data_IF_661722155355
#
_entry.id   IF_661722155355
#
_cell.length_a   1.000
_cell.length_b   1.000
_cell.length_c   1.000
_cell.angle_alpha   90.00
_cell.angle_beta   90.00
_cell.angle_gamma   90.00
#
_symmetry.space_group_name_H-M   'P 1'
#
loop_
_entity.id
_entity.type
_entity.pdbx_description
1 polymer ?
#
# COMPACT_ATOMS: atom_id res chain seq x y z
N UNK A 1 13.71 16.73 -4.31
CA UNK A 1 14.07 16.11 -5.68
C UNK A 1 14.06 14.58 -5.19
N UNK A 2 12.78 13.93 -5.86
CA UNK A 2 12.97 12.32 -6.26
C UNK A 2 14.49 11.71 -6.16
N UNK A 3 14.67 10.49 -5.14
CA UNK A 3 15.54 10.07 -5.19
C UNK A 3 15.40 8.81 -5.96
N UNK A 4 14.10 8.47 -5.94
CA UNK A 4 13.68 6.95 -6.93
C UNK A 4 14.59 7.07 -8.61
N UNK A 5 14.65 5.56 -8.60
CA UNK A 5 15.13 5.30 -9.64
C UNK A 5 14.12 4.24 -10.87
N UNK A 6 13.59 5.00 -11.79
CA UNK A 6 12.92 4.11 -12.33
C UNK A 6 13.86 2.19 -13.06
N UNK A 7 13.27 1.26 -12.21
CA UNK A 7 13.87 0.23 -12.73
C UNK A 7 13.34 -0.25 -14.08
N UNK A 8 11.73 -0.20 -13.92
CA UNK A 8 11.09 -0.19 -15.57
C UNK A 8 9.66 0.89 -15.78
N UNK A 9 9.15 0.31 -17.03
CA UNK A 9 7.95 1.36 -16.99
C UNK A 9 7.23 0.62 -18.54
N UNK A 10 6.07 0.82 -18.29
CA UNK A 10 5.17 0.06 -18.67
C UNK A 10 3.78 0.80 -18.80
N UNK A 11 2.92 0.28 -19.86
CA UNK A 11 1.72 1.23 -20.24
C UNK A 11 2.42 2.40 -20.86
N UNK A 12 3.31 2.49 -21.77
CA UNK A 12 3.57 4.13 -22.03
C UNK A 12 4.13 4.94 -20.94
N UNK A 13 4.76 4.56 -19.80
CA UNK A 13 5.50 5.21 -18.86
C UNK A 13 4.20 5.42 -17.83
N UNK A 14 2.97 5.19 -17.91
CA UNK A 14 1.94 4.99 -16.60
C UNK A 14 2.03 4.37 -15.43
N UNK A 15 2.73 3.12 -15.99
CA UNK A 15 3.03 2.55 -14.78
C UNK A 15 4.86 2.27 -14.56
N UNK A 16 5.32 2.31 -13.19
CA UNK A 16 6.83 2.53 -13.02
C UNK A 16 7.48 1.37 -11.96
N UNK A 17 8.04 0.62 -11.86
CA UNK A 17 9.06 0.01 -11.15
C UNK A 17 10.21 1.03 -10.52
N UNK A 18 10.13 1.49 -9.42
CA UNK A 18 11.14 2.13 -8.76
C UNK A 18 11.51 1.62 -7.95
N UNK A 19 13.02 2.09 -7.40
CA UNK A 19 13.76 1.31 -6.10
C UNK A 19 14.05 2.83 -5.33
N UNK A 20 13.39 3.12 -4.20
CA UNK A 20 13.00 4.76 -3.53
C UNK A 20 12.35 3.96 -2.23
N UNK A 21 12.03 5.60 -1.55
CA UNK A 21 11.42 5.71 -0.52
C UNK A 21 10.01 5.78 -0.74
N UNK A 22 8.85 5.20 -0.30
CA UNK A 22 7.83 5.44 -0.45
C UNK A 22 6.91 6.62 0.01
N UNK A 23 7.77 6.90 1.02
CA UNK A 23 7.50 8.17 2.02
C UNK A 23 7.79 9.52 1.25
N UNK A 24 8.70 9.65 0.68
CA UNK A 24 9.25 10.75 -0.24
C UNK A 24 8.15 10.83 -1.27
N UNK A 25 7.46 9.74 -1.79
CA UNK A 25 7.08 9.73 -3.29
C UNK A 25 6.00 11.11 -3.71
N UNK A 26 6.07 12.19 -4.40
CA UNK A 26 5.09 13.17 -4.42
C UNK A 26 3.56 12.56 -5.41
N UNK A 27 3.09 11.78 -5.05
CA UNK A 27 2.00 11.16 -5.66
C UNK A 27 0.94 11.92 -5.05
N UNK A 28 -0.71 11.48 -5.46
CA UNK A 28 -1.72 11.83 -4.66
C UNK A 28 -1.92 11.06 -3.95
N UNK A 29 -1.74 9.99 -3.78
CA UNK A 29 -2.02 8.78 -2.89
C UNK A 29 -0.55 7.43 -2.68
N UNK A 30 -0.14 7.03 -1.35
CA UNK A 30 0.42 5.83 -1.33
C UNK A 30 -0.20 4.96 -0.47
N UNK A 31 -0.37 4.05 -1.11
CA UNK A 31 -0.68 2.34 -0.18
C UNK A 31 0.67 1.73 0.59
N UNK A 32 -0.21 1.93 2.15
CA UNK A 32 0.30 1.27 3.59
C UNK A 32 0.18 -0.28 3.19
N UNK A 33 1.37 -1.07 3.68
CA UNK A 33 1.31 -2.45 4.09
C UNK A 33 0.62 -2.28 5.84
N UNK A 34 -0.34 -2.56 5.95
CA UNK A 34 -1.04 -2.46 7.62
C UNK A 34 -1.04 -3.29 7.41
N UNK A 35 -1.21 -3.41 9.10
CA UNK A 35 -1.80 -4.36 9.90
C UNK A 35 -3.32 -4.42 9.85
N UNK A 36 -4.17 -5.33 10.32
CA UNK A 36 -5.38 -5.07 10.79
C UNK A 36 -5.91 -4.53 11.63
N UNK A 37 -5.02 -4.32 12.83
CA UNK A 37 -5.21 -2.93 14.16
C UNK A 37 -5.38 -1.74 12.88
N UNK A 38 -4.44 -1.07 12.11
CA UNK A 38 -4.61 0.04 11.28
C UNK A 38 -3.60 0.72 12.68
N UNK A 39 -2.89 0.30 13.42
CA UNK A 39 -2.01 1.02 14.46
C UNK A 39 -0.74 1.13 13.82
N UNK A 40 0.34 1.41 14.27
CA UNK A 40 1.38 1.48 13.60
C UNK A 40 2.47 0.21 14.43
N UNK A 41 2.78 -0.21 12.82
CA UNK A 41 3.90 -1.37 13.46
C UNK A 41 5.43 -1.16 12.65
N UNK A 42 5.88 -2.20 12.47
CA UNK A 42 7.61 -2.32 11.68
C UNK A 42 7.24 -1.46 10.31
N UNK A 43 8.45 -1.82 9.91
CA UNK A 43 8.71 -1.82 8.39
C UNK A 43 7.91 -0.61 7.35
N UNK A 44 7.14 -0.51 6.47
CA UNK A 44 6.60 0.31 5.82
C UNK A 44 5.52 1.16 6.22
N UNK A 45 4.85 0.24 7.66
CA UNK A 45 4.14 0.79 8.17
C UNK A 45 4.48 1.73 9.16
N UNK A 46 5.49 1.27 9.78
CA UNK A 46 6.12 2.58 10.98
C UNK A 46 6.54 3.61 10.09
N UNK A 47 7.41 3.60 8.78
CA UNK A 47 7.66 4.69 8.28
C UNK A 47 6.79 5.84 7.93
N UNK A 48 5.59 5.45 7.51
CA UNK A 48 5.10 6.51 6.75
C UNK A 48 3.83 6.66 7.75
N UNK A 49 3.78 6.11 9.12
CA UNK A 49 3.37 6.68 10.33
C UNK A 49 3.94 7.86 11.29
N UNK A 50 5.64 7.20 10.87
CA UNK A 50 6.39 8.21 11.64
C UNK A 50 6.56 9.63 10.69
N UNK A 51 6.57 9.49 9.39
CA UNK A 51 7.17 10.20 8.37
C UNK A 51 5.87 11.06 8.68
N UNK A 52 4.39 10.34 8.72
CA UNK A 52 2.63 11.20 8.40
C UNK A 52 2.76 11.98 9.41
N UNK A 53 3.17 11.71 10.04
CA UNK A 53 3.27 12.34 11.62
C UNK A 53 1.70 11.48 12.16
N UNK A 54 0.95 12.41 13.41
CA UNK A 54 0.17 11.59 14.43
C UNK A 54 -1.27 11.76 14.18
N UNK A 55 -1.29 12.50 12.57
CA UNK A 55 -2.88 13.20 12.12
C UNK A 55 -3.18 11.21 11.52
N UNK A 56 -2.54 10.87 10.62
CA UNK A 56 -2.65 9.29 10.06
C UNK A 56 -3.30 8.14 11.20
N UNK A 57 -2.11 8.57 12.53
CA UNK A 57 -2.86 7.44 13.65
C UNK A 57 -4.05 7.87 13.87
N UNK A 58 -4.60 9.29 14.28
CA UNK A 58 -5.47 9.38 14.47
C UNK A 58 -6.91 9.50 13.75
N UNK A 59 -6.55 9.09 12.82
CA UNK A 59 -7.69 8.81 11.55
C UNK A 59 -7.99 7.06 11.17
N UNK A 60 -6.56 6.59 11.70
CA UNK A 60 -7.08 5.08 11.93
C UNK A 60 -7.92 4.91 13.11
N UNK A 61 -7.21 5.23 13.76
CA UNK A 61 -8.40 5.13 15.40
C UNK A 61 -9.72 5.50 15.26
N UNK A 62 -9.89 6.51 14.53
CA UNK A 62 -11.06 6.53 14.10
C UNK A 62 -12.18 5.75 13.19
N UNK A 63 -11.41 5.13 12.04
CA UNK A 63 -11.41 3.94 11.51
C UNK A 63 -12.10 2.74 12.21
N UNK A 64 -10.97 2.46 12.92
CA UNK A 64 -11.28 1.58 13.86
C UNK A 64 -12.21 1.68 15.09
N UNK A 65 -12.64 3.08 15.42
CA UNK A 65 -14.01 3.41 16.33
C UNK A 65 -15.13 2.72 15.08
N UNK A 66 -15.16 3.42 14.16
CA UNK A 66 -16.84 3.81 13.78
C UNK A 66 -16.77 2.09 12.75
N UNK A 67 -16.10 2.40 12.08
CA UNK A 67 -16.36 0.90 10.82
C UNK A 67 -15.81 -0.01 11.10
N UNK A 68 -14.17 -0.40 11.67
CA UNK A 68 -14.11 -1.70 11.50
C UNK A 68 -13.21 -1.99 13.24
N UNK A 69 -14.13 -2.22 14.23
CA UNK A 69 -14.26 -2.63 15.38
C UNK A 69 -13.32 -3.49 15.70
N UNK A 70 -13.20 -4.55 14.65
CA UNK A 70 -12.53 -6.07 14.94
C UNK A 70 -11.17 -5.91 14.54
N UNK A 71 -11.10 -4.58 13.46
CA UNK A 71 -9.44 -4.45 12.54
C UNK A 71 -10.42 -4.49 11.29
N UNK A 72 -9.36 -4.39 10.19
CA UNK A 72 -9.16 -4.10 9.21
C UNK A 72 -9.26 -5.47 8.50
N UNK A 73 -10.39 -6.36 7.95
CA UNK A 73 -10.40 -7.66 7.21
C UNK A 73 -8.78 -7.73 5.99
N UNK A 74 -8.36 -8.99 5.78
CA UNK A 74 -7.34 -8.86 4.54
C UNK A 74 -7.96 -9.02 3.37
N UNK A 75 -7.73 -7.79 2.58
CA UNK A 75 -7.81 -7.37 1.29
C UNK A 75 -8.48 -6.26 1.28
N UNK A 76 -9.01 -5.47 2.37
CA UNK A 76 -10.04 -4.40 2.21
C UNK A 76 -9.06 -3.29 2.85
N UNK A 77 -9.69 -2.07 2.42
CA UNK A 77 -8.79 -0.51 2.21
C UNK A 77 -9.76 0.18 3.00
N UNK A 78 -9.10 1.34 3.34
CA UNK A 78 -8.90 2.68 3.53
C UNK A 78 -8.43 3.60 3.74
N UNK A 79 -9.18 4.72 3.58
CA UNK A 79 -8.23 6.04 3.15
C UNK A 79 -8.20 7.03 4.26
N UNK A 80 -7.15 7.57 4.44
CA UNK A 80 -6.97 8.37 5.39
C UNK A 80 -5.82 9.45 4.94
N UNK A 81 -5.65 10.48 5.60
CA UNK A 81 -5.30 12.06 5.30
C UNK A 81 -3.93 11.31 5.48
N UNK A 82 -2.67 12.27 4.29
CA UNK A 82 -1.17 11.65 4.27
C UNK A 82 -0.54 12.73 5.47
N UNK A 83 -1.24 13.47 6.48
CA UNK A 83 -0.70 14.18 7.39
C UNK A 83 0.83 14.95 6.56
N UNK A 84 1.89 14.66 6.94
CA UNK A 84 3.26 15.66 6.73
C UNK A 84 3.78 14.67 5.94
N UNK A 85 3.05 13.62 4.88
CA UNK A 85 3.59 13.46 3.80
C UNK A 85 3.36 14.33 3.06
N UNK A 86 4.38 14.13 1.74
CA UNK A 86 4.51 14.48 0.49
C UNK A 86 2.95 13.95 -0.33
N UNK A 87 2.41 12.79 -0.45
CA UNK A 87 1.17 11.84 -0.82
C UNK A 87 0.01 12.61 -0.37
N UNK A 88 -0.82 13.21 -0.44
CA UNK A 88 -2.11 13.76 0.07
C UNK A 88 -2.99 12.84 1.21
N UNK A 89 -2.70 11.57 0.48
CA UNK A 89 -3.89 10.45 1.24
C UNK A 89 -2.93 9.33 1.39
N UNK A 90 -3.03 8.56 1.95
CA UNK A 90 -2.43 7.26 2.44
C UNK A 90 -3.96 6.34 2.09
N UNK A 91 -3.74 5.08 1.64
CA UNK A 91 -5.02 3.80 1.37
C UNK A 91 -3.95 3.02 1.93
N UNK A 92 -5.22 2.00 3.07
CA UNK A 92 -4.16 1.01 4.02
C UNK A 92 -4.68 -0.12 3.93
N UNK A 93 -3.74 -1.14 3.41
CA UNK A 93 -4.32 -2.33 3.16
C UNK A 93 -3.85 -3.28 3.72
N UNK A 94 -4.25 -4.65 4.19
CA UNK A 94 -3.75 -5.65 4.92
C UNK A 94 -3.40 -6.80 3.79
N UNK A 95 -2.28 -7.26 3.91
CA UNK A 95 -2.12 -8.35 2.79
C UNK A 95 -1.85 -9.51 3.61
N UNK A 96 -2.08 -10.51 2.90
CA UNK A 96 -2.27 -12.19 3.55
C UNK A 96 -0.82 -12.08 4.03
N UNK A 97 -0.92 -12.80 5.33
CA UNK A 97 0.34 -13.81 5.50
C UNK A 97 0.63 -14.94 5.12
N UNK A 98 2.04 -14.68 4.78
CA UNK A 98 2.06 -15.88 4.08
C UNK A 98 3.23 -16.60 5.20
N UNK A 99 2.43 -18.37 5.21
CA UNK A 99 3.02 -19.41 6.58
C UNK A 99 4.04 -19.80 5.91
N UNK A 100 5.41 -20.33 6.41
CA UNK A 100 6.40 -20.51 6.34
C UNK A 100 5.80 -21.92 5.28
N UNK A 101 6.80 -22.56 3.89
CA UNK A 101 6.57 -23.29 2.97
C UNK A 101 5.39 -23.07 2.16
N UNK A 102 4.11 -22.28 2.25
CA UNK A 102 3.21 -22.17 1.86
C UNK A 102 3.42 -20.93 0.56
N UNK A 103 2.48 -21.59 -0.24
CA UNK A 103 2.36 -19.95 -0.99
C UNK A 103 1.61 -18.95 -0.71
N UNK A 104 2.11 -17.52 -0.91
CA UNK A 104 0.96 -16.68 -0.39
C UNK A 104 -0.81 -16.61 -1.02
N UNK A 105 -1.72 -16.07 -0.82
CA UNK A 105 -2.72 -15.96 -0.74
C UNK A 105 -2.70 -14.81 -2.51
N UNK A 106 -2.64 -14.94 -3.71
CA UNK A 106 -2.77 -14.59 -5.15
C UNK A 106 -3.82 -13.72 -4.55
N UNK A 107 -5.39 -14.50 -4.69
CA UNK A 107 -6.27 -13.75 -4.32
C UNK A 107 -6.26 -12.79 -3.81
N UNK A 108 -5.90 -12.79 -2.10
CA UNK A 108 -5.97 -12.05 -1.38
C UNK A 108 -5.29 -10.78 -1.70
N UNK A 109 -3.73 -10.96 -2.46
CA UNK A 109 -3.22 -9.79 -2.57
C UNK A 109 -3.58 -8.95 -3.87
N UNK A 110 -3.90 -9.93 -4.60
CA UNK A 110 -4.78 -9.11 -5.82
C UNK A 110 -6.09 -8.22 -5.73
N UNK A 111 -6.51 -8.79 -4.53
CA UNK A 111 -7.69 -7.85 -3.85
C UNK A 111 -7.11 -6.67 -3.49
N UNK A 112 -5.98 -6.36 -2.46
CA UNK A 112 -5.38 -5.30 -1.97
C UNK A 112 -5.65 -4.45 -3.27
N UNK A 113 -4.80 -5.12 -4.47
CA UNK A 113 -4.03 -3.85 -5.17
C UNK A 113 -5.29 -3.25 -6.05
N UNK A 114 -6.30 -4.62 -6.13
CA UNK A 114 -8.07 -4.26 -7.12
C UNK A 114 -8.52 -3.00 -5.89
N UNK A 115 -8.59 -3.42 -4.83
CA UNK A 115 -9.49 -2.70 -4.11
C UNK A 115 -8.72 -1.02 -3.78
N UNK A 116 -7.58 -0.88 -3.74
CA UNK A 116 -6.77 0.49 -3.76
C UNK A 116 -6.91 0.86 -4.76
N UNK A 117 -6.85 0.52 -5.65
CA UNK A 117 -6.99 1.20 -7.33
C UNK A 117 -8.34 1.91 -7.28
N UNK A 118 -9.53 1.07 -7.49
CA UNK A 118 -10.82 1.18 -7.08
C UNK A 118 -11.09 2.70 -6.17
N UNK A 119 -10.55 2.50 -4.56
CA UNK A 119 -10.55 3.54 -3.99
C UNK A 119 -10.34 5.10 -4.18
N UNK A 120 -8.83 4.58 -5.07
CA UNK A 120 -8.33 5.81 -5.29
C UNK A 120 -8.98 6.70 -6.52
N UNK A 121 -9.06 5.58 -7.31
CA UNK A 121 -10.32 6.20 -8.39
C UNK A 121 -11.50 6.83 -8.41
N UNK A 122 -12.63 5.96 -7.17
CA UNK A 122 -14.06 6.77 -6.84
C UNK A 122 -13.42 8.13 -6.01
N UNK A 123 -12.28 8.07 -5.36
CA UNK A 123 -11.60 9.44 -4.97
C UNK A 123 -11.13 10.68 -5.80
N UNK A 124 -11.54 10.52 -7.27
CA UNK A 124 -10.63 11.04 -8.28
C UNK A 124 -8.93 11.18 -8.30
N UNK A 125 -8.33 10.20 -7.59
CA UNK A 125 -6.87 10.50 -7.25
C UNK A 125 -6.14 9.95 -8.78
N UNK A 126 -5.18 10.61 -9.10
CA UNK A 126 -4.57 10.21 -10.30
C UNK A 126 -3.28 9.82 -10.44
N UNK A 127 -3.00 9.67 -8.70
CA UNK A 127 -1.36 8.96 -9.06
C UNK A 127 -1.34 8.13 -7.82
N UNK A 128 -0.90 6.83 -7.78
CA UNK A 128 -0.64 6.08 -6.61
C UNK A 128 0.47 5.35 -6.91
N UNK A 129 1.04 5.48 -5.57
CA UNK A 129 2.06 4.35 -5.50
C UNK A 129 2.42 3.43 -4.43
N UNK A 130 2.76 2.11 -4.71
CA UNK A 130 2.39 0.58 -4.15
C UNK A 130 4.28 0.10 -3.44
N UNK A 131 3.76 0.02 -2.27
CA UNK A 131 5.05 -0.81 -1.80
C UNK A 131 4.85 -2.52 -2.74
N UNK A 132 5.72 -2.91 -2.28
CA UNK A 132 5.49 -4.33 -2.27
C UNK A 132 5.08 -5.10 -0.84
N UNK A 133 3.63 -5.15 -1.29
CA UNK A 133 2.83 -5.66 -0.64
C UNK A 133 3.00 -7.51 0.09
N UNK A 134 3.17 -7.32 1.52
CA UNK A 134 3.49 -8.87 2.03
C UNK A 134 4.65 -9.53 1.82
N UNK A 135 5.66 -8.61 1.35
CA UNK A 135 7.52 -8.89 1.40
C UNK A 135 8.52 -8.67 2.69
N UNK A 136 7.55 -8.18 3.48
CA UNK A 136 8.49 -7.65 4.42
C UNK A 136 7.78 -9.10 5.66
N UNK A 137 7.32 -8.28 7.00
CA UNK A 137 6.57 -8.95 8.02
C UNK A 137 5.56 -9.96 7.58
N UNK A 138 5.13 -9.91 6.04
CA UNK A 138 3.92 -11.18 6.27
C UNK A 138 4.77 -12.09 5.36
N UNK A 139 5.77 -11.82 4.89
CA UNK A 139 6.33 -13.52 4.47
C UNK A 139 6.78 -13.30 2.94
N UNK A 140 5.95 -12.63 2.13
CA UNK A 140 5.73 -12.58 0.58
C UNK A 140 7.39 -12.18 0.04
N UNK A 141 7.88 -13.55 -0.93
CA UNK A 141 8.68 -13.90 -1.07
C UNK A 141 9.00 -12.14 -2.54
N UNK A 142 10.36 -11.84 -2.24
CA UNK A 142 10.72 -10.65 -2.99
C UNK A 142 10.78 -10.91 -4.24
N UNK A 143 11.28 -12.00 -4.74
CA UNK A 143 11.48 -12.19 -6.18
C UNK A 143 9.93 -12.16 -6.90
N UNK A 144 9.22 -12.32 -6.51
CA UNK A 144 7.41 -12.73 -6.71
C UNK A 144 6.97 -11.19 -6.96
N UNK A 145 7.02 -10.60 -6.26
CA UNK A 145 6.25 -8.92 -6.41
C UNK A 145 6.40 -8.17 -7.39
N UNK A 146 7.83 -8.52 -8.18
CA UNK A 146 7.30 -7.45 -8.92
C UNK A 146 6.94 -8.17 -10.54
N UNK A 147 7.30 -9.71 -10.59
CA UNK A 147 6.21 -10.14 -11.84
C UNK A 147 5.08 -10.36 -11.57
N UNK A 148 4.36 -10.06 -10.33
CA UNK A 148 2.97 -9.84 -10.27
C UNK A 148 2.71 -9.03 -10.45
N UNK A 149 3.07 -7.55 -10.08
CA UNK A 149 2.89 -6.00 -10.37
C UNK A 149 2.51 -6.34 -11.69
N UNK A 150 3.46 -6.66 -12.46
CA UNK A 150 3.67 -6.62 -14.06
C UNK A 150 2.39 -7.15 -14.88
N UNK A 151 2.01 -8.26 -14.12
CA UNK A 151 0.68 -8.87 -14.72
C UNK A 151 -0.85 -7.74 -14.25
N UNK A 152 -0.77 -7.37 -13.44
CA UNK A 152 -1.08 -6.09 -13.28
C UNK A 152 -1.70 -5.09 -13.52
N UNK A 153 -0.68 -4.82 -14.24
CA UNK A 153 -0.17 -3.36 -14.74
C UNK A 153 -0.66 -3.04 -16.12
N UNK A 154 -0.74 -4.48 -16.68
CA UNK A 154 -0.49 -5.21 -18.32
C UNK A 154 -1.83 -5.81 -18.47
N UNK A 155 -2.60 -4.93 -18.77
CA UNK A 155 -4.29 -5.56 -18.92
C UNK A 155 -4.38 -5.90 -20.19
N UNK A 156 -4.08 -7.64 -20.48
CA UNK A 156 -4.72 -8.06 -21.65
C UNK A 156 -6.39 -7.46 -22.44
#
# INVERSE_FOLDING_TARGET
>A
MDQSKSLDSFLSGRVRVLRGDITKQNVDVIVNAANSTLFSGGGVDGAIHAKGGPQILEACREIRRTRFPRGLPTGKVVLTTGGRLPARYVIHTVGPITKIGHEPDASMLASCYRNSLALAADNGLRSIAFPAISTGAFGYPRSKPRQWYQKRSNPS
#
